data_IF_624301379276
#
_entry.id   IF_624301379276
#
_cell.length_a   1.000
_cell.length_b   1.000
_cell.length_c   1.000
_cell.angle_alpha   90.00
_cell.angle_beta   90.00
_cell.angle_gamma   90.00
#
_symmetry.space_group_name_H-M   'P 1'
#
loop_
_entity.id
_entity.type
_entity.pdbx_description
1 polymer ?
#
# COMPACT_ATOMS: atom_id res chain seq x y z
N UNK A 1 -50.14 -11.23 36.86
CA UNK A 1 -49.32 -12.24 37.54
C UNK A 1 -47.89 -12.50 36.60
N UNK A 2 -47.11 -11.71 37.04
CA UNK A 2 -45.53 -12.60 36.90
C UNK A 2 -44.68 -12.10 35.50
N UNK A 3 -43.69 -11.51 35.51
CA UNK A 3 -42.28 -11.65 35.90
C UNK A 3 -41.92 -12.28 33.95
N UNK A 4 -40.49 -11.86 33.56
CA UNK A 4 -39.38 -11.06 33.57
C UNK A 4 -39.02 -10.80 32.35
N UNK A 5 -38.13 -9.48 32.26
CA UNK A 5 -36.62 -9.40 31.74
C UNK A 5 -36.16 -9.71 32.43
N UNK A 6 -34.51 -9.86 32.69
CA UNK A 6 -33.42 -9.10 31.36
C UNK A 6 -32.49 -10.26 30.87
N UNK A 7 -31.64 -10.08 29.81
CA UNK A 7 -29.90 -10.31 29.75
C UNK A 7 -29.61 -9.51 29.22
N UNK A 8 -28.24 -9.46 29.90
CA UNK A 8 -27.49 -8.03 28.93
C UNK A 8 -26.28 -9.04 29.41
N UNK A 9 -25.00 -8.44 28.50
CA UNK A 9 -23.38 -8.52 28.67
C UNK A 9 -22.87 -9.53 28.53
N UNK A 10 -21.34 -9.85 28.38
CA UNK A 10 -20.35 -8.35 28.34
C UNK A 10 -19.65 -8.86 27.02
N UNK A 11 -19.44 -7.77 26.55
CA UNK A 11 -17.97 -6.66 27.08
C UNK A 11 -16.77 -7.55 27.03
N UNK A 12 -16.46 -7.58 25.76
CA UNK A 12 -14.53 -8.03 25.38
C UNK A 12 -13.76 -7.18 24.87
N UNK A 13 -12.96 -6.25 25.80
CA UNK A 13 -11.67 -5.72 25.53
C UNK A 13 -10.52 -6.51 24.89
N UNK A 14 -10.47 -6.19 23.72
CA UNK A 14 -9.17 -7.42 23.10
C UNK A 14 -8.38 -5.86 22.92
N UNK A 15 -7.81 -5.18 23.70
CA UNK A 15 -6.55 -4.44 23.56
C UNK A 15 -5.45 -5.40 23.01
N UNK A 16 -5.07 -5.34 22.30
CA UNK A 16 -4.04 -6.06 21.34
C UNK A 16 -2.74 -4.71 21.61
N UNK A 17 -1.37 -5.26 22.35
CA UNK A 17 -0.84 -4.91 22.71
C UNK A 17 0.51 -4.48 22.35
N UNK A 18 0.66 -3.19 21.63
CA UNK A 18 1.84 -2.12 21.23
C UNK A 18 3.37 -3.44 21.88
N UNK A 19 3.43 -3.85 21.37
CA UNK A 19 5.86 -3.77 21.90
C UNK A 19 6.06 -2.97 21.61
N UNK A 20 6.07 -2.26 23.27
CA UNK A 20 7.05 -1.37 22.95
C UNK A 20 8.42 -1.52 22.99
N UNK A 21 8.85 -0.50 22.16
CA UNK A 21 10.85 0.27 21.92
C UNK A 21 11.21 -0.44 23.24
N UNK A 22 12.47 -1.34 22.87
CA UNK A 22 13.48 -1.72 23.55
C UNK A 22 14.39 -0.19 24.36
N UNK A 23 14.08 0.55 25.12
CA UNK A 23 14.75 0.95 25.72
C UNK A 23 16.18 0.55 26.49
N UNK A 24 17.41 0.68 25.46
CA UNK A 24 18.80 0.67 25.95
C UNK A 24 19.31 1.79 27.24
N UNK A 25 19.35 1.29 28.04
CA UNK A 25 20.51 1.69 29.19
C UNK A 25 20.47 0.41 30.65
N UNK A 26 22.11 0.66 30.70
CA UNK A 26 22.50 0.73 31.75
C UNK A 26 23.99 -0.40 32.06
N UNK A 27 24.51 0.23 31.51
CA UNK A 27 25.85 0.56 32.85
C UNK A 27 26.51 -0.51 33.27
N UNK A 28 28.26 -0.21 33.01
CA UNK A 28 29.38 -0.35 33.94
C UNK A 28 30.49 -1.31 33.22
N UNK A 29 31.93 -1.18 33.13
CA UNK A 29 32.87 -0.15 34.02
C UNK A 29 33.86 -0.36 33.31
N UNK A 30 34.53 0.97 33.31
CA UNK A 30 35.50 1.78 32.30
C UNK A 30 36.98 0.50 33.22
N UNK A 31 37.64 0.19 32.24
CA UNK A 31 39.44 0.39 32.33
C UNK A 31 40.58 -0.50 30.90
N UNK A 32 41.24 -0.11 30.56
CA UNK A 32 42.21 -0.10 29.10
C UNK A 32 43.10 -1.11 29.16
N UNK A 33 43.07 -1.34 28.04
CA UNK A 33 45.23 -1.57 27.42
C UNK A 33 45.34 -3.08 26.21
N UNK A 34 45.68 -2.46 25.55
CA UNK A 34 46.48 -3.39 24.88
C UNK A 34 46.13 -4.14 23.56
N UNK A 35 46.77 -3.17 21.99
CA UNK A 35 45.92 -3.62 20.85
C UNK A 35 46.77 -4.73 20.09
N UNK A 36 46.00 -4.64 18.92
CA UNK A 36 46.62 -4.77 17.63
C UNK A 36 45.34 -4.79 16.34
N UNK A 37 46.22 -4.24 15.35
CA UNK A 37 45.54 -3.46 14.75
C UNK A 37 45.49 -4.48 13.13
N UNK A 38 44.02 -4.98 13.03
CA UNK A 38 44.18 -5.56 11.67
C UNK A 38 42.13 -5.73 11.57
N UNK A 39 42.24 -4.21 11.21
CA UNK A 39 41.00 -3.48 10.50
C UNK A 39 40.38 -4.13 9.21
N UNK A 40 40.25 -5.46 9.26
CA UNK A 40 39.52 -5.44 7.57
C UNK A 40 38.48 -4.64 7.08
N UNK A 41 38.42 -4.49 6.45
CA UNK A 41 37.14 -3.57 5.87
C UNK A 41 36.09 -3.90 5.71
N UNK A 42 35.11 -4.13 6.88
CA UNK A 42 33.62 -4.80 7.13
C UNK A 42 32.89 -3.90 6.12
N UNK A 43 33.11 -4.00 4.59
CA UNK A 43 31.87 -3.62 3.94
C UNK A 43 31.65 -4.89 3.68
N UNK A 44 30.51 -5.16 4.00
CA UNK A 44 30.01 -6.50 4.24
C UNK A 44 28.61 -6.63 4.85
N UNK A 45 27.91 -6.03 5.33
CA UNK A 45 26.69 -5.55 6.27
C UNK A 45 25.71 -4.77 6.33
N UNK A 46 26.04 -3.79 5.36
CA UNK A 46 25.51 -2.77 5.43
C UNK A 46 23.87 -2.88 4.29
N UNK A 47 24.40 -3.60 3.36
CA UNK A 47 23.71 -3.95 1.94
C UNK A 47 22.37 -4.77 2.49
N UNK A 48 22.29 -5.25 3.15
CA UNK A 48 21.23 -5.95 3.54
C UNK A 48 20.24 -6.33 4.55
N UNK A 49 19.63 -5.42 4.43
CA UNK A 49 18.32 -4.69 5.06
C UNK A 49 18.00 -3.25 4.12
N UNK A 50 17.82 -3.64 2.42
CA UNK A 50 17.03 -2.38 2.18
C UNK A 50 16.01 -2.18 2.04
N UNK A 51 15.78 -1.72 3.35
CA UNK A 51 14.02 -1.48 3.77
C UNK A 51 13.20 -1.56 3.17
N UNK A 52 12.44 -1.85 2.65
CA UNK A 52 11.11 -1.96 1.84
C UNK A 52 10.61 -0.66 1.53
N UNK A 53 10.39 0.33 0.59
CA UNK A 53 9.89 1.78 0.44
C UNK A 53 8.51 1.28 0.13
N UNK A 54 7.61 2.61 0.36
CA UNK A 54 6.44 3.35 -0.21
C UNK A 54 6.27 3.58 -1.24
N UNK A 55 5.48 3.34 -2.34
CA UNK A 55 5.99 3.93 -3.37
C UNK A 55 3.99 3.96 -4.06
N UNK A 56 3.55 5.32 -4.39
CA UNK A 56 2.15 5.67 -4.64
C UNK A 56 2.06 5.33 -6.06
N UNK A 57 1.22 4.38 -6.65
CA UNK A 57 1.11 3.57 -8.48
C UNK A 57 0.02 4.17 -8.54
N UNK A 58 0.00 5.00 -9.98
CA UNK A 58 -1.21 5.40 -10.60
C UNK A 58 -1.20 4.55 -12.00
N UNK A 59 -2.48 3.59 -11.96
CA UNK A 59 -2.50 2.31 -13.06
C UNK A 59 -3.43 3.03 -14.17
N UNK A 60 -3.20 3.30 -15.27
CA UNK A 60 -4.39 3.74 -16.45
C UNK A 60 -4.91 3.10 -17.27
N UNK A 61 -6.29 2.88 -17.57
CA UNK A 61 -6.05 1.29 -18.33
C UNK A 61 -7.25 2.24 -19.41
N UNK A 62 -7.63 1.59 -20.30
CA UNK A 62 -8.30 2.07 -21.45
C UNK A 62 -8.94 1.10 -22.50
N UNK A 63 -9.91 0.98 -22.82
CA UNK A 63 -10.37 0.17 -24.13
C UNK A 63 -11.45 0.73 -24.81
N UNK A 64 -12.35 -0.37 -24.96
CA UNK A 64 -13.70 -0.75 -25.62
C UNK A 64 -14.57 -0.11 -24.32
N UNK A 65 -15.72 0.91 -24.65
CA UNK A 65 -16.80 1.18 -24.14
C UNK A 65 -17.61 0.25 -23.57
N UNK A 66 -18.03 0.03 -22.20
CA UNK A 66 -18.51 -0.96 -21.27
C UNK A 66 -19.51 0.04 -20.39
N UNK A 67 -20.77 -0.85 -20.47
CA UNK A 67 -21.42 -0.47 -19.32
C UNK A 67 -21.29 -0.14 -17.94
N UNK A 68 -21.16 1.40 -17.46
CA UNK A 68 -20.58 1.67 -16.50
C UNK A 68 -20.86 0.81 -14.87
N UNK A 69 -21.98 0.31 -14.88
CA UNK A 69 -22.60 -1.18 -13.79
C UNK A 69 -21.52 -2.42 -13.62
N UNK A 70 -20.98 -2.66 -15.13
CA UNK A 70 -19.97 -3.55 -15.15
C UNK A 70 -18.99 -3.05 -14.70
N UNK A 71 -18.32 -1.82 -14.97
CA UNK A 71 -17.02 -1.50 -15.28
C UNK A 71 -16.80 -1.21 -12.99
N UNK A 72 -17.71 -0.45 -12.96
CA UNK A 72 -17.84 -0.21 -11.23
C UNK A 72 -18.17 -1.71 -10.36
N UNK A 73 -18.63 -2.58 -10.76
CA UNK A 73 -18.26 -4.24 -10.10
C UNK A 73 -17.12 -4.55 -10.31
N UNK A 74 -16.10 -4.80 -11.61
CA UNK A 74 -15.44 -5.04 -11.52
C UNK A 74 -14.22 -4.30 -10.93
N UNK A 75 -14.28 -3.19 -10.45
CA UNK A 75 -13.27 -2.48 -10.20
C UNK A 75 -13.18 -2.51 -8.17
N UNK A 76 -14.65 -2.78 -8.17
CA UNK A 76 -15.30 -3.25 -6.59
C UNK A 76 -14.50 -4.37 -6.26
N UNK A 77 -14.56 -5.67 -6.74
CA UNK A 77 -14.77 -6.57 -6.81
C UNK A 77 -12.59 -7.17 -7.02
N UNK A 78 -12.12 -6.19 -7.90
CA UNK A 78 -10.62 -5.76 -8.00
C UNK A 78 -10.53 -5.44 -6.48
N UNK A 79 -10.65 -4.44 -5.72
CA UNK A 79 -10.02 -3.55 -4.26
C UNK A 79 -10.55 -4.56 -3.31
N UNK A 80 -11.86 -5.60 -3.71
CA UNK A 80 -11.94 -6.83 -2.67
C UNK A 80 -11.01 -7.73 -2.90
N UNK A 81 -10.31 -7.98 -3.62
CA UNK A 81 -9.74 -9.17 -4.48
C UNK A 81 -7.82 -8.62 -3.72
N UNK A 82 -7.09 -7.17 -3.39
CA UNK A 82 -6.37 -6.58 -3.45
C UNK A 82 -6.20 -5.70 -2.05
N UNK A 83 -6.58 -6.14 -0.45
CA UNK A 83 -6.71 -5.31 0.09
C UNK A 83 -5.42 -4.74 0.93
N UNK A 84 -5.75 -3.57 0.18
CA UNK A 84 -4.91 -2.46 0.06
C UNK A 84 -5.87 -0.92 -0.19
N UNK A 85 -5.08 0.27 0.35
CA UNK A 85 -6.04 1.50 0.45
C UNK A 85 -6.16 2.21 -1.34
N UNK A 86 -7.10 0.93 -2.34
CA UNK A 86 -7.25 1.25 -3.76
C UNK A 86 -8.37 2.21 -3.82
N UNK A 87 -8.38 3.27 -4.23
CA UNK A 87 -8.81 4.19 -5.00
C UNK A 87 -9.06 4.03 -6.61
N UNK A 88 -9.98 4.14 -6.81
CA UNK A 88 -10.33 4.00 -8.37
C UNK A 88 -11.11 5.03 -8.98
N UNK A 89 -11.07 5.39 -10.20
CA UNK A 89 -11.54 6.57 -10.87
C UNK A 89 -11.91 6.06 -12.08
N UNK A 90 -13.15 5.94 -12.95
CA UNK A 90 -13.70 5.28 -13.91
C UNK A 90 -14.81 6.06 -14.58
N UNK A 91 -15.00 5.86 -16.32
CA UNK A 91 -15.41 6.03 -16.89
C UNK A 91 -16.27 4.81 -18.16
N UNK A 92 -16.85 5.04 -18.77
CA UNK A 92 -17.72 4.03 -19.62
C UNK A 92 -16.44 3.25 -20.53
N UNK A 93 -15.18 3.73 -20.97
CA UNK A 93 -13.98 4.02 -21.63
C UNK A 93 -12.22 3.64 -21.22
N UNK A 94 -12.55 4.22 -19.88
CA UNK A 94 -11.41 3.85 -18.83
C UNK A 94 -11.46 4.21 -17.73
N UNK A 95 -10.45 3.73 -16.77
CA UNK A 95 -10.33 3.67 -15.30
C UNK A 95 -8.84 4.20 -14.74
N UNK A 96 -8.64 4.53 -13.70
CA UNK A 96 -7.63 5.14 -13.41
C UNK A 96 -7.13 4.35 -11.59
N UNK A 97 -6.56 3.90 -11.26
CA UNK A 97 -6.60 2.72 -10.41
C UNK A 97 -5.38 3.38 -9.38
N UNK A 98 -5.57 3.60 -8.17
CA UNK A 98 -4.42 4.18 -7.21
C UNK A 98 -4.42 4.06 -5.92
N UNK A 99 -2.49 3.09 -5.55
CA UNK A 99 -2.97 2.93 -4.19
C UNK A 99 -1.13 2.81 -4.13
N UNK A 100 -0.90 2.47 -2.54
CA UNK A 100 0.33 2.40 -1.81
C UNK A 100 0.73 1.01 -2.46
N UNK A 101 2.26 -0.08 -2.65
CA UNK A 101 2.84 -0.71 -3.06
C UNK A 101 4.20 -0.20 -1.96
N UNK A 102 4.21 -1.21 -1.76
CA UNK A 102 5.69 -1.91 -0.86
C UNK A 102 6.44 -2.90 -1.44
N UNK A 103 7.98 -1.91 -1.94
CA UNK A 103 9.13 -2.51 -2.48
C UNK A 103 10.17 -2.28 -2.40
N UNK A 104 10.86 -2.94 -2.88
CA UNK A 104 12.79 -2.36 -2.58
C UNK A 104 13.04 -1.22 -3.35
N UNK A 105 12.56 -1.39 -4.82
CA UNK A 105 13.15 -0.23 -5.78
C UNK A 105 11.82 -0.18 -6.46
N UNK A 106 12.19 1.23 -7.28
CA UNK A 106 11.10 1.35 -8.30
C UNK A 106 10.66 0.31 -9.47
N UNK A 107 11.86 -0.67 -9.87
CA UNK A 107 11.37 -1.89 -10.60
C UNK A 107 10.10 -2.83 -10.35
N UNK A 108 10.58 -2.98 -9.19
CA UNK A 108 10.10 -3.97 -8.08
C UNK A 108 8.16 -3.58 -8.14
N UNK A 109 8.20 -2.57 -7.76
CA UNK A 109 6.96 -1.76 -7.51
C UNK A 109 6.30 -1.82 -8.82
N UNK A 110 6.95 -1.33 -10.19
CA UNK A 110 5.96 -1.06 -11.57
C UNK A 110 5.79 -2.51 -12.02
N UNK A 111 6.42 -4.03 -11.41
CA UNK A 111 6.31 -4.94 -11.79
C UNK A 111 4.99 -5.88 -10.79
N UNK A 112 5.40 -5.29 -9.95
CA UNK A 112 3.80 -5.56 -9.09
C UNK A 112 2.72 -4.97 -9.66
N UNK A 113 2.94 -3.72 -10.13
CA UNK A 113 1.44 -2.89 -10.95
C UNK A 113 1.31 -3.49 -12.31
N UNK A 114 1.98 -4.02 -12.92
CA UNK A 114 1.53 -4.71 -14.01
C UNK A 114 1.28 -6.07 -13.84
N UNK A 115 1.43 -6.78 -13.23
CA UNK A 115 1.57 -8.16 -12.58
C UNK A 115 -0.40 -8.00 -12.06
N UNK A 116 -0.66 -7.09 -10.86
CA UNK A 116 -1.65 -6.91 -10.55
C UNK A 116 -2.84 -6.98 -11.71
N UNK A 117 -2.46 -6.18 -12.93
CA UNK A 117 -3.77 -6.11 -13.53
C UNK A 117 -3.46 -7.51 -14.61
N UNK A 118 -2.61 -7.58 -15.08
CA UNK A 118 -2.71 -9.62 -15.79
C UNK A 118 -3.52 -10.32 -15.00
N UNK A 119 -2.99 -10.46 -13.84
CA UNK A 119 -3.84 -11.43 -13.14
C UNK A 119 -5.04 -11.14 -12.61
N UNK A 120 -5.60 -10.27 -12.23
CA UNK A 120 -6.83 -10.35 -11.89
C UNK A 120 -7.67 -9.46 -12.19
N UNK A 121 -7.36 -8.93 -14.02
CA UNK A 121 -8.53 -8.09 -14.47
C UNK A 121 -9.81 -9.83 -14.86
N UNK A 122 -8.97 -10.60 -15.00
CA UNK A 122 -10.29 -11.81 -15.52
C UNK A 122 -11.11 -12.64 -14.66
N UNK A 123 -10.40 -12.44 -13.50
CA UNK A 123 -10.77 -12.81 -11.81
C UNK A 123 -12.08 -11.97 -11.39
N UNK A 124 -11.85 -10.30 -11.69
CA UNK A 124 -12.41 -9.05 -11.99
C UNK A 124 -13.65 -8.92 -12.50
N UNK A 125 -13.64 -9.50 -13.26
CA UNK A 125 -14.47 -9.79 -14.52
C UNK A 125 -14.76 -8.35 -15.11
N UNK A 126 -13.41 -7.84 -14.77
CA UNK A 126 -12.79 -6.14 -15.92
C UNK A 126 -13.06 -6.20 -17.11
N UNK A 127 -13.31 -5.77 -17.70
CA UNK A 127 -13.01 -5.08 -19.34
C UNK A 127 -12.15 -5.47 -19.91
N UNK A 128 -11.45 -6.47 -21.09
CA UNK A 128 -10.02 -6.41 -21.81
C UNK A 128 -9.39 -5.40 -22.50
N UNK A 129 -9.62 -4.50 -21.07
CA UNK A 129 -8.92 -2.88 -21.72
C UNK A 129 -7.10 -3.06 -21.05
N UNK A 130 -6.40 -1.73 -21.74
CA UNK A 130 -5.09 -2.00 -22.03
C UNK A 130 -4.84 -1.10 -21.06
N UNK A 131 -3.46 -1.60 -20.54
CA UNK A 131 -2.93 -0.42 -19.34
C UNK A 131 -2.16 0.82 -20.33
N UNK A 132 -2.43 1.61 -19.87
CA UNK A 132 -1.97 2.89 -21.06
C UNK A 132 -1.39 4.37 -20.71
N UNK A 133 -1.16 3.47 -18.96
CA UNK A 133 -0.05 4.46 -18.24
C UNK A 133 -0.16 3.65 -16.60
N UNK A 134 1.15 4.34 -16.38
CA UNK A 134 1.57 3.60 -15.24
C UNK A 134 2.54 4.75 -14.99
N UNK A 135 2.29 5.15 -13.34
CA UNK A 135 2.78 6.40 -12.99
C UNK A 135 3.59 5.73 -11.12
N UNK A 136 4.66 5.84 -11.12
CA UNK A 136 5.30 5.11 -9.83
C UNK A 136 6.26 6.15 -9.86
N UNK A 137 5.86 6.36 -8.10
CA UNK A 137 6.62 7.88 -7.53
C UNK A 137 6.85 7.42 -6.37
N UNK A 138 7.97 7.84 -5.45
CA UNK A 138 8.20 7.42 -4.28
C UNK A 138 7.27 8.36 -3.29
N UNK A 139 7.20 8.38 -1.66
CA UNK A 139 6.34 9.05 -0.70
C UNK A 139 6.90 9.93 -0.75
N UNK A 140 7.60 10.50 -0.88
CA UNK A 140 8.59 12.14 -0.74
C UNK A 140 8.22 13.30 -1.86
N UNK A 141 8.22 12.32 -3.33
CA UNK A 141 7.70 12.95 -4.19
C UNK A 141 6.20 13.01 -4.37
N UNK A 142 5.67 12.07 -4.24
CA UNK A 142 4.31 12.12 -4.01
C UNK A 142 3.44 13.85 -3.14
N UNK A 143 4.55 13.69 -1.73
CA UNK A 143 4.29 14.57 -1.19
C UNK A 143 4.56 16.12 -1.40
N UNK A 144 5.49 16.19 -2.07
CA UNK A 144 6.28 17.48 -3.06
C UNK A 144 4.95 17.81 -3.68
N UNK A 145 4.68 16.67 -4.89
CA UNK A 145 3.82 17.33 -5.66
C UNK A 145 2.11 17.55 -5.00
N UNK A 146 1.89 17.10 -4.15
CA UNK A 146 0.80 17.67 -3.09
C UNK A 146 0.53 18.96 -2.77
N UNK A 147 1.85 18.96 -2.30
CA UNK A 147 2.15 20.85 -1.64
C UNK A 147 2.32 21.40 -2.62
N UNK A 148 2.65 21.30 -3.73
CA UNK A 148 2.50 22.36 -5.14
C UNK A 148 1.30 22.41 -5.81
N UNK A 149 0.11 21.46 -5.66
CA UNK A 149 -1.01 21.40 -6.19
C UNK A 149 -0.98 21.26 -7.89
N UNK A 150 0.37 20.01 -8.15
CA UNK A 150 -0.26 19.15 -9.06
C UNK A 150 0.30 17.82 -8.74
N UNK A 151 0.00 17.36 -7.56
CA UNK A 151 -0.24 16.10 -6.86
C UNK A 151 -1.49 15.43 -7.41
N UNK A 152 -1.30 14.29 -7.86
CA UNK A 152 -2.61 13.58 -7.83
C UNK A 152 -3.73 13.81 -7.07
N UNK A 153 -5.12 14.44 -7.16
CA UNK A 153 -6.12 14.87 -6.37
C UNK A 153 -5.87 13.60 -4.87
N UNK A 154 -6.24 14.51 -3.71
CA UNK A 154 -5.71 13.96 -2.59
C UNK A 154 -6.75 12.46 -2.32
N UNK A 155 -6.04 11.38 -1.86
CA UNK A 155 -6.79 10.53 -1.83
C UNK A 155 -8.37 10.57 -2.13
N UNK A 156 -9.34 10.29 -2.80
CA UNK A 156 -10.79 10.44 -2.92
C UNK A 156 -11.43 9.23 -1.52
N UNK A 157 -12.30 9.98 -0.80
CA UNK A 157 -12.97 8.66 -0.02
C UNK A 157 -12.52 7.21 -0.49
N UNK A 158 -11.83 6.06 0.35
CA UNK A 158 -11.64 5.17 -0.48
C UNK A 158 -12.59 4.16 -1.14
N UNK A 159 -12.58 4.01 -2.18
CA UNK A 159 -13.10 2.70 -3.09
C UNK A 159 -13.59 3.91 -4.85
N UNK A 160 -14.72 3.07 -5.40
CA UNK A 160 -14.42 2.95 -6.75
C UNK A 160 -15.52 3.99 -6.81
N UNK A 161 -15.14 5.20 -8.11
CA UNK A 161 -15.87 6.41 -7.92
C UNK A 161 -16.00 6.84 -9.42
N UNK A 162 -17.39 7.28 -10.10
CA UNK A 162 -17.17 7.83 -11.39
C UNK A 162 -16.24 8.92 -11.42
N UNK A 163 -15.79 9.33 -12.75
CA UNK A 163 -14.98 10.73 -13.13
C UNK A 163 -15.95 11.86 -13.06
#
# INVERSE_FOLDING_TARGET
MRRARPGASPRGTGSRALTSVGAGADFDRNTPLGGTADQEPVTDRQEDRQQSKLWHITLSVSGTETPLGEVRRGLEQLAHDHPFLLTSRYAGDHAEIRYWEEARDLHDAAAVALRLWGEHRSSAQLPPWKIVGLEVIDRETYHLRIAEGYGPPPAAPVGVHPY
#
